data_IF_219122332132
#
_entry.id   IF_219122332132
#
_cell.length_a   1.000
_cell.length_b   1.000
_cell.length_c   1.000
_cell.angle_alpha   90.00
_cell.angle_beta   90.00
_cell.angle_gamma   90.00
#
_symmetry.space_group_name_H-M   'P 1'
#
loop_
_entity.id
_entity.type
_entity.pdbx_description
1 polymer ?
#
# COMPACT_ATOMS: atom_id res chain seq x y z
N UNK A 1 -19.33 12.52 -12.10
CA UNK A 1 -19.83 10.62 -12.98
C UNK A 1 -18.83 10.46 -14.29
N UNK A 2 -18.27 11.62 -15.25
CA UNK A 2 -17.87 11.20 -16.56
C UNK A 2 -16.69 10.73 -15.97
N UNK A 3 -15.72 11.39 -15.57
CA UNK A 3 -14.30 11.47 -14.49
C UNK A 3 -14.33 9.81 -14.44
N UNK A 4 -15.52 9.40 -13.61
CA UNK A 4 -15.17 7.90 -12.75
C UNK A 4 -15.07 6.52 -14.05
N UNK A 5 -16.55 7.52 -15.05
CA UNK A 5 -16.38 6.66 -15.98
C UNK A 5 -15.57 6.24 -17.08
N UNK A 6 -14.65 6.84 -17.14
CA UNK A 6 -13.25 7.48 -18.08
C UNK A 6 -12.59 6.53 -17.83
N UNK A 7 -12.29 6.60 -16.20
CA UNK A 7 -11.50 5.72 -15.17
C UNK A 7 -11.60 4.35 -15.53
N UNK A 8 -12.86 3.91 -15.19
CA UNK A 8 -13.32 2.50 -15.59
C UNK A 8 -12.89 1.65 -16.95
N UNK A 9 -13.44 2.97 -18.05
CA UNK A 9 -12.78 1.95 -18.91
C UNK A 9 -11.90 2.00 -19.01
N UNK A 10 -10.73 2.84 -18.54
CA UNK A 10 -9.16 2.71 -18.95
C UNK A 10 -8.76 1.74 -18.16
N UNK A 11 -9.38 1.48 -17.07
CA UNK A 11 -8.87 0.17 -16.12
C UNK A 11 -8.96 -0.83 -16.79
N UNK A 12 -10.30 -1.04 -17.35
CA UNK A 12 -11.02 -1.92 -18.41
C UNK A 12 -10.21 -2.33 -19.82
N UNK A 13 -9.86 -1.10 -20.21
CA UNK A 13 -8.66 -1.49 -21.34
C UNK A 13 -7.12 -2.10 -21.32
N UNK A 14 -6.70 -1.95 -19.44
CA UNK A 14 -5.39 -1.82 -19.53
C UNK A 14 -5.79 -3.60 -18.38
N UNK A 15 -6.84 -4.07 -17.68
CA UNK A 15 -6.93 -5.39 -17.62
C UNK A 15 -7.17 -6.16 -19.27
N UNK A 16 -7.71 -5.67 -19.68
CA UNK A 16 -7.86 -6.71 -21.03
C UNK A 16 -6.57 -6.93 -21.82
N UNK A 17 -5.17 -6.27 -21.64
CA UNK A 17 -3.87 -6.80 -22.15
C UNK A 17 -3.18 -6.92 -20.99
N UNK A 18 -3.90 -7.54 -20.09
CA UNK A 18 -2.98 -7.63 -18.87
C UNK A 18 -2.75 -9.54 -19.00
N UNK A 19 -1.46 -10.30 -18.51
CA UNK A 19 -1.09 -11.85 -18.64
C UNK A 19 -1.67 -11.69 -17.30
N UNK A 20 -2.26 -11.32 -15.96
CA UNK A 20 -2.99 -11.90 -15.21
C UNK A 20 -3.82 -10.73 -14.29
N UNK A 21 -4.37 -11.19 -13.26
CA UNK A 21 -5.21 -10.13 -12.70
C UNK A 21 -5.15 -10.86 -11.16
N UNK A 22 -4.94 -10.57 -9.90
CA UNK A 22 -4.63 -10.86 -8.54
C UNK A 22 -5.70 -10.25 -7.49
N UNK A 23 -5.55 -10.72 -6.71
CA UNK A 23 -6.02 -10.17 -5.12
C UNK A 23 -5.44 -10.86 -3.97
N UNK A 24 -4.92 -9.93 -2.94
CA UNK A 24 -4.12 -10.31 -2.09
C UNK A 24 -5.11 -9.76 -0.83
N UNK A 25 -4.41 -10.30 0.70
CA UNK A 25 -4.74 -9.65 1.43
C UNK A 25 -3.53 -9.58 2.60
N UNK A 26 -3.21 -9.50 3.92
CA UNK A 26 -2.30 -9.43 4.15
C UNK A 26 -1.77 -8.61 5.47
N UNK A 27 -0.84 -8.25 6.12
CA UNK A 27 -0.48 -7.77 7.52
C UNK A 27 1.07 -6.60 7.07
N UNK A 28 0.78 -5.83 6.92
CA UNK A 28 1.82 -4.37 6.97
C UNK A 28 2.40 -3.80 8.46
N UNK A 29 3.26 -4.21 8.20
CA UNK A 29 4.24 -3.83 9.46
C UNK A 29 4.74 -2.52 9.54
N UNK A 30 4.52 -1.69 10.27
CA UNK A 30 5.76 -0.37 9.34
C UNK A 30 6.65 -0.04 11.16
N UNK A 31 7.37 1.05 11.02
CA UNK A 31 7.96 1.19 11.93
C UNK A 31 7.46 1.97 12.88
N UNK A 32 6.80 3.15 11.98
CA UNK A 32 6.05 4.21 12.96
C UNK A 32 4.81 4.38 13.14
N UNK A 33 3.90 3.23 12.29
CA UNK A 33 2.52 3.29 12.70
C UNK A 33 2.16 1.82 13.11
N UNK A 34 2.96 0.77 13.61
CA UNK A 34 2.71 -0.57 13.79
C UNK A 34 2.39 -1.38 13.20
N UNK A 35 1.55 -2.25 13.55
CA UNK A 35 0.79 -3.36 12.81
C UNK A 35 -0.34 -3.14 12.09
N UNK A 36 -1.33 -3.49 11.14
CA UNK A 36 -2.15 -3.14 9.79
C UNK A 36 -2.82 -4.37 8.86
N UNK A 37 -3.94 -4.51 9.04
CA UNK A 37 -4.07 -5.41 7.75
C UNK A 37 -4.61 -4.69 6.34
N UNK A 38 -3.78 -5.33 5.11
CA UNK A 38 -3.75 -5.01 3.82
C UNK A 38 -4.23 -5.52 3.32
N UNK A 39 -5.35 -5.00 2.09
CA UNK A 39 -5.87 -5.90 0.95
C UNK A 39 -6.06 -5.31 -0.14
N UNK A 40 -6.24 -5.66 -1.36
CA UNK A 40 -5.78 -5.08 -2.35
C UNK A 40 -6.03 -6.15 -3.91
N UNK A 41 -5.71 -5.41 -5.01
CA UNK A 41 -5.46 -6.33 -6.29
C UNK A 41 -4.55 -5.90 -6.92
N UNK A 42 -4.22 -6.78 -7.77
CA UNK A 42 -2.99 -6.58 -8.45
C UNK A 42 -2.80 -6.82 -10.33
N UNK A 43 -2.55 -6.34 -11.13
CA UNK A 43 -2.25 -6.37 -12.69
C UNK A 43 -0.75 -6.89 -13.13
N UNK A 44 -0.73 -7.68 -13.61
CA UNK A 44 0.55 -8.13 -14.49
C UNK A 44 0.67 -8.27 -16.18
N UNK A 45 1.44 -7.42 -16.43
CA UNK A 45 1.82 -7.63 -17.93
C UNK A 45 3.43 -8.16 -17.93
N UNK A 46 3.10 -9.24 -19.13
CA UNK A 46 4.45 -10.26 -19.38
C UNK A 46 4.99 -9.28 -21.13
N UNK A 47 6.22 -9.07 -20.66
CA UNK A 47 7.06 -8.36 -21.46
C UNK A 47 7.89 -9.65 -21.75
N UNK A 48 8.38 -10.57 -21.39
CA UNK A 48 9.34 -11.32 -21.55
C UNK A 48 9.19 -12.25 -20.57
N UNK A 49 9.56 -13.95 -21.34
CA UNK A 49 9.51 -15.05 -20.40
C UNK A 49 9.50 -15.12 -18.95
N UNK A 50 10.13 -14.27 -18.33
CA UNK A 50 10.56 -14.69 -16.95
C UNK A 50 10.32 -12.99 -16.43
N UNK A 51 9.69 -11.96 -16.79
CA UNK A 51 9.97 -10.59 -17.03
C UNK A 51 8.60 -10.31 -16.86
N UNK A 52 7.57 -9.73 -15.70
CA UNK A 52 6.29 -8.73 -15.71
C UNK A 52 6.44 -7.74 -15.13
N UNK A 53 5.67 -6.61 -15.64
CA UNK A 53 5.28 -5.77 -14.98
C UNK A 53 4.21 -5.63 -14.26
N UNK A 54 4.22 -5.53 -12.64
CA UNK A 54 3.18 -5.82 -11.58
C UNK A 54 3.23 -4.36 -11.19
N UNK A 55 1.53 -3.74 -11.18
CA UNK A 55 0.76 -2.56 -11.14
C UNK A 55 -0.13 -3.40 -9.84
N UNK A 56 0.04 -2.52 -8.42
CA UNK A 56 -0.86 -2.94 -7.60
C UNK A 56 -1.65 -1.81 -6.57
N UNK A 57 -2.65 -1.98 -6.22
CA UNK A 57 -3.26 -1.14 -5.21
C UNK A 57 -4.35 -2.26 -4.27
N UNK A 58 -3.59 -0.83 -3.24
CA UNK A 58 -4.50 -1.96 -2.28
C UNK A 58 -5.08 -0.45 -0.87
N UNK A 59 -5.76 -1.04 -0.08
CA UNK A 59 -5.94 -0.74 1.61
C UNK A 59 -5.35 -0.93 2.35
N UNK A 60 -4.93 -0.18 3.79
CA UNK A 60 -4.33 -0.81 4.93
C UNK A 60 -5.32 -0.26 6.11
N UNK A 61 -5.32 -0.84 6.38
CA UNK A 61 -6.51 0.22 8.11
C UNK A 61 -5.81 -0.68 9.53
N UNK A 62 -6.30 -0.16 10.23
CA UNK A 62 -6.10 -0.62 11.70
C UNK A 62 -5.07 -0.65 12.30
N UNK A 63 -4.18 0.29 11.98
CA UNK A 63 -2.90 1.01 12.67
C UNK A 63 -3.19 0.95 13.77
N UNK A 64 -2.80 0.70 14.83
CA UNK A 64 -2.40 0.74 16.28
C UNK A 64 -2.00 2.50 16.97
N UNK A 65 -2.65 3.08 17.55
CA UNK A 65 -2.40 4.25 17.87
C UNK A 65 -1.50 5.18 17.32
N UNK A 66 -1.24 5.79 16.28
CA UNK A 66 -0.18 6.94 15.94
C UNK A 66 -0.01 8.13 17.04
N UNK A 67 0.82 8.34 17.91
CA UNK A 67 1.09 9.16 19.00
C UNK A 67 2.25 10.10 18.39
N UNK A 68 1.58 11.39 18.67
CA UNK A 68 2.49 12.82 18.48
C UNK A 68 2.80 13.36 19.69
N UNK A 69 3.72 13.46 19.71
CA UNK A 69 4.54 13.98 21.16
C UNK A 69 5.00 15.60 20.75
N UNK A 70 4.19 16.31 21.12
CA UNK A 70 4.24 17.24 21.50
C UNK A 70 4.52 18.22 22.74
N UNK A 71 4.26 19.62 22.78
CA UNK A 71 4.56 20.11 23.68
C UNK A 71 3.67 20.39 24.52
N UNK A 72 2.52 20.22 23.94
CA UNK A 72 1.15 20.32 24.60
C UNK A 72 0.75 18.88 24.99
N UNK A 73 1.22 17.64 25.00
CA UNK A 73 0.89 16.67 25.12
C UNK A 73 0.60 15.68 24.35
N UNK A 74 0.39 14.58 24.52
CA UNK A 74 0.36 13.29 23.34
C UNK A 74 -1.15 13.48 22.86
N UNK A 75 -0.89 13.49 21.01
CA UNK A 75 -2.10 13.76 20.33
C UNK A 75 -2.09 11.75 19.66
N UNK A 76 -3.64 11.00 19.81
CA UNK A 76 -3.60 9.85 19.16
C UNK A 76 -4.74 10.14 17.86
N UNK A 77 -3.71 9.68 16.48
CA UNK A 77 -4.81 9.60 15.36
C UNK A 77 -5.06 7.99 15.35
N UNK A 78 -7.07 8.44 15.24
CA UNK A 78 -7.33 7.02 15.36
C UNK A 78 -8.19 7.52 13.87
N UNK A 79 -8.16 5.50 13.27
CA UNK A 79 -8.71 5.55 12.26
C UNK A 79 -7.64 5.85 10.97
N UNK A 80 -6.86 6.01 11.17
CA UNK A 80 -5.24 6.00 10.26
C UNK A 80 -5.59 4.31 9.23
N UNK A 81 -5.45 5.12 7.87
CA UNK A 81 -5.37 4.15 6.61
C UNK A 81 -4.63 4.59 5.57
N UNK A 82 -3.99 4.28 5.00
CA UNK A 82 -3.31 4.04 3.70
C UNK A 82 -3.83 3.00 2.37
N UNK A 83 -3.65 3.90 1.63
CA UNK A 83 -4.09 3.93 -0.13
C UNK A 83 -2.82 3.54 -0.87
N UNK A 84 -1.98 2.41 -0.52
CA UNK A 84 -0.84 2.22 -1.46
C UNK A 84 -1.26 1.65 -3.28
N UNK A 85 -0.38 2.16 -3.60
CA UNK A 85 -0.52 2.25 -5.31
C UNK A 85 1.03 1.72 -5.78
N UNK A 86 1.41 0.70 -5.73
CA UNK A 86 2.44 -0.02 -6.58
C UNK A 86 3.02 -0.23 -7.86
N UNK A 87 3.77 0.08 -8.16
CA UNK A 87 4.61 -0.41 -9.67
C UNK A 87 5.72 -0.55 -10.01
N UNK A 88 6.11 -2.19 -10.37
CA UNK A 88 7.49 -2.99 -10.32
C UNK A 88 7.76 -3.60 -11.46
N UNK A 89 8.79 -3.98 -11.39
CA UNK A 89 9.65 -5.22 -12.18
C UNK A 89 9.19 -6.69 -11.34
N UNK A 90 8.88 -7.52 -11.87
CA UNK A 90 8.83 -8.67 -11.45
C UNK A 90 9.69 -9.89 -12.44
N UNK A 91 10.65 -10.67 -11.77
CA UNK A 91 11.14 -11.55 -12.04
C UNK A 91 10.75 -13.43 -11.81
N UNK A 92 10.08 -14.13 -12.45
CA UNK A 92 9.49 -15.04 -12.56
C UNK A 92 10.40 -16.25 -13.64
N UNK A 93 11.41 -16.79 -12.51
CA UNK A 93 11.96 -18.27 -13.10
C UNK A 93 10.65 -19.35 -13.54
N UNK A 94 10.85 -20.02 -14.91
CA UNK A 94 9.95 -21.11 -14.73
C UNK A 94 9.49 -22.00 -13.63
N UNK A 95 8.16 -22.04 -13.63
CA UNK A 95 7.84 -23.07 -12.06
C UNK A 95 8.71 -24.62 -12.37
N UNK A 96 8.67 -24.94 -11.24
CA UNK A 96 9.75 -26.09 -11.27
C UNK A 96 8.06 -27.09 -11.23
N UNK A 97 8.45 -28.42 -11.82
CA UNK A 97 7.63 -29.21 -12.18
C UNK A 97 6.14 -28.45 -12.79
N UNK A 98 6.25 -27.31 -13.37
CA UNK A 98 4.97 -26.61 -14.01
C UNK A 98 3.94 -26.23 -12.61
N UNK A 99 4.26 -26.54 -11.47
CA UNK A 99 3.37 -26.21 -9.86
C UNK A 99 3.66 -25.11 -9.12
N UNK A 100 5.11 -24.91 -9.07
CA UNK A 100 5.90 -24.26 -7.92
C UNK A 100 6.56 -23.65 -8.85
N UNK A 101 6.48 -22.15 -8.42
CA UNK A 101 7.29 -20.90 -8.63
C UNK A 101 8.03 -20.35 -7.43
N UNK A 102 8.87 -19.45 -7.71
CA UNK A 102 9.30 -18.74 -6.81
C UNK A 102 9.39 -17.13 -7.67
N UNK A 103 9.35 -16.04 -6.93
CA UNK A 103 9.59 -14.77 -7.86
C UNK A 103 10.21 -13.76 -6.70
N UNK A 104 10.34 -12.37 -7.43
CA UNK A 104 11.07 -11.58 -6.37
C UNK A 104 10.89 -10.10 -7.29
N UNK A 105 11.09 -9.22 -6.87
CA UNK A 105 10.67 -7.82 -7.64
C UNK A 105 11.24 -6.40 -6.35
N UNK A 106 10.87 -5.54 -7.28
CA UNK A 106 10.89 -4.20 -6.86
C UNK A 106 10.56 -3.09 -7.55
N UNK A 107 9.93 -2.20 -7.31
CA UNK A 107 9.49 -0.96 -8.12
C UNK A 107 9.31 0.21 -7.48
N UNK A 108 8.98 1.31 -7.71
CA UNK A 108 8.33 2.35 -7.01
C UNK A 108 6.58 2.03 -6.09
N UNK A 109 6.40 2.92 -5.29
CA UNK A 109 5.33 3.52 -4.65
C UNK A 109 4.41 4.35 -4.45
N UNK A 110 3.51 4.83 -4.49
CA UNK A 110 2.61 6.08 -3.90
C UNK A 110 1.92 5.50 -2.47
N UNK A 111 2.42 6.07 -2.11
CA UNK A 111 1.00 5.51 -0.42
C UNK A 111 0.24 7.11 -0.23
N UNK A 112 -0.87 7.32 -0.80
CA UNK A 112 -1.61 8.10 -0.20
C UNK A 112 -2.31 7.77 1.15
N UNK A 113 -2.33 8.73 2.43
CA UNK A 113 -3.18 8.68 3.36
C UNK A 113 -4.31 10.04 3.34
N UNK A 114 -5.41 9.51 3.12
CA UNK A 114 -6.89 10.03 3.37
C UNK A 114 -6.85 10.64 5.15
N UNK A 115 -7.51 11.61 4.84
CA UNK A 115 -7.62 12.04 6.05
C UNK A 115 -8.07 11.50 7.67
N UNK A 116 -8.14 11.83 8.67
CA UNK A 116 -7.61 11.33 9.82
C UNK A 116 -8.44 11.96 10.94
N UNK A 117 -8.95 11.36 11.80
CA UNK A 117 -9.06 12.06 13.25
C UNK A 117 -8.18 12.19 14.46
N UNK A 118 -8.06 13.39 14.75
CA UNK A 118 -7.15 13.41 15.85
C UNK A 118 -7.93 13.53 17.10
N UNK A 119 -7.86 12.81 17.73
CA UNK A 119 -8.14 12.56 19.48
C UNK A 119 -7.19 13.42 20.62
N UNK A 120 -7.83 13.51 21.70
CA UNK A 120 -7.20 13.89 22.54
C UNK A 120 -8.23 13.36 23.68
N UNK A 121 -7.82 12.10 24.41
CA UNK A 121 -8.44 11.05 24.90
C UNK A 121 -9.81 11.13 24.23
N UNK A 122 -10.74 11.08 24.78
CA UNK A 122 -12.41 10.97 24.38
C UNK A 122 -13.26 11.74 23.14
N UNK A 123 -12.12 13.02 22.84
CA UNK A 123 -12.80 14.23 22.34
C UNK A 123 -11.90 14.55 20.50
N UNK A 124 -12.53 14.22 20.10
CA UNK A 124 -11.87 14.54 18.39
C UNK A 124 -11.71 15.96 19.09
N UNK A 125 -10.34 16.66 18.47
CA UNK A 125 -9.72 17.51 18.71
C UNK A 125 -9.32 18.33 17.11
N UNK A 126 -9.14 18.00 15.91
CA UNK A 126 -8.99 18.10 14.59
C UNK A 126 -9.56 16.90 13.88
N UNK A 127 -10.03 17.39 12.82
CA UNK A 127 -10.42 16.67 11.35
C UNK A 127 -9.10 17.10 10.25
N UNK A 128 -8.33 16.28 9.62
CA UNK A 128 -7.54 16.82 8.62
C UNK A 128 -7.90 16.08 7.23
N UNK A 129 -8.37 16.80 6.18
CA UNK A 129 -8.98 16.42 5.19
C UNK A 129 -8.08 15.52 3.93
N UNK A 130 -6.83 15.51 4.30
CA UNK A 130 -5.53 15.22 3.01
C UNK A 130 -4.68 15.85 4.11
N UNK A 131 -3.97 14.46 4.31
CA UNK A 131 -2.34 14.61 5.03
C UNK A 131 -1.45 14.63 4.37
N UNK A 132 -0.84 13.77 3.35
CA UNK A 132 0.17 14.06 2.46
C UNK A 132 0.13 12.62 1.44
N UNK A 133 1.01 12.57 0.38
CA UNK A 133 1.08 11.65 -0.22
C UNK A 133 3.20 11.45 -0.04
N UNK A 134 3.12 9.81 0.09
CA UNK A 134 4.25 9.76 0.34
C UNK A 134 5.01 9.16 -0.67
N UNK A 135 6.01 8.71 -0.92
CA UNK A 135 6.54 8.33 -2.54
C UNK A 135 7.68 7.25 -2.15
N UNK A 136 7.87 6.04 -2.59
CA UNK A 136 8.73 5.28 -1.59
C UNK A 136 9.58 3.61 -2.90
N UNK A 137 9.76 3.33 -2.00
CA UNK A 137 10.40 1.89 -2.87
C UNK A 137 10.31 0.94 -2.10
N UNK A 138 9.43 -0.53 -2.80
CA UNK A 138 9.91 -1.87 -2.63
C UNK A 138 10.52 -2.89 -2.89
N UNK A 139 10.89 -3.66 -2.46
CA UNK A 139 11.20 -4.83 -3.25
C UNK A 139 10.73 -6.30 -2.15
N UNK A 140 10.38 -6.85 -3.16
CA UNK A 140 9.83 -8.42 -2.51
C UNK A 140 10.74 -9.91 -2.91
N UNK A 141 10.07 -10.94 -2.42
CA UNK A 141 10.11 -12.23 -3.04
C UNK A 141 8.88 -13.05 -2.49
N UNK A 142 8.86 -13.61 -3.16
CA UNK A 142 7.37 -15.14 -2.72
C UNK A 142 7.61 -15.80 -3.97
N UNK A 143 6.12 -17.01 -2.74
CA UNK A 143 6.76 -18.32 -3.65
C UNK A 143 4.63 -18.25 -4.53
N UNK A 144 4.79 -19.06 -5.59
CA UNK A 144 3.28 -19.45 -5.91
C UNK A 144 3.16 -21.18 -6.49
N UNK A 145 1.91 -21.20 -6.08
CA UNK A 145 1.82 -22.89 -6.08
C UNK A 145 -0.07 -22.49 -6.92
N UNK A 146 0.26 -24.12 -7.86
CA UNK A 146 -0.61 -24.01 -8.71
C UNK A 146 -0.73 -24.07 -10.08
N UNK A 147 -1.50 -24.16 -10.96
CA UNK A 147 -1.36 -24.28 -12.41
C UNK A 147 -1.34 -23.23 -13.58
N UNK A 148 -1.04 -22.87 -14.91
CA UNK A 148 -0.31 -21.84 -15.46
C UNK A 148 -1.78 -21.03 -15.15
N UNK A 149 -3.00 -21.35 -15.15
CA UNK A 149 -4.09 -20.38 -15.11
C UNK A 149 -4.56 -20.00 -14.01
N UNK A 150 -4.38 -20.47 -12.77
CA UNK A 150 -4.25 -20.25 -11.27
C UNK A 150 -3.60 -20.48 -10.51
N UNK A 151 -3.13 -19.53 -9.81
CA UNK A 151 -1.77 -19.96 -8.72
C UNK A 151 -2.69 -19.16 -7.34
N UNK A 152 -1.98 -19.70 -6.18
CA UNK A 152 -2.12 -18.80 -5.22
C UNK A 152 -0.75 -18.42 -4.41
N UNK A 153 -0.76 -17.52 -4.07
CA UNK A 153 1.33 -17.16 -3.86
C UNK A 153 0.64 -16.73 -1.96
N UNK A 154 2.62 -16.44 -1.66
CA UNK A 154 2.54 -16.03 -0.75
C UNK A 154 3.83 -14.95 -0.97
N UNK A 155 3.99 -13.95 -0.18
CA UNK A 155 4.79 -13.09 -0.77
C UNK A 155 5.36 -12.14 0.93
N UNK A 156 6.36 -11.35 0.68
CA UNK A 156 7.56 -11.05 2.13
C UNK A 156 7.89 -9.42 1.37
N UNK A 157 7.40 -8.89 1.46
CA UNK A 157 7.71 -7.49 0.88
C UNK A 157 8.27 -6.79 1.87
N UNK A 158 9.21 -5.55 1.56
CA UNK A 158 9.75 -4.82 2.24
C UNK A 158 9.58 -3.28 1.74
N UNK A 159 9.59 -2.50 2.24
CA UNK A 159 9.13 -1.05 2.09
C UNK A 159 9.56 0.49 2.52
N UNK A 160 10.06 1.19 1.70
CA UNK A 160 10.33 2.62 2.58
C UNK A 160 10.08 3.99 1.67
N UNK A 161 9.21 4.27 2.08
CA UNK A 161 8.54 5.98 2.26
C UNK A 161 8.78 6.59 3.77
N UNK A 162 9.48 7.49 3.34
CA UNK A 162 9.62 8.46 4.61
C UNK A 162 9.46 10.11 3.83
N UNK A 163 8.94 10.90 4.67
CA UNK A 163 8.57 12.16 4.48
C UNK A 163 8.84 12.75 5.88
N UNK A 164 10.09 13.96 5.59
CA UNK A 164 10.21 14.58 6.80
C UNK A 164 9.54 16.14 6.64
N UNK A 165 9.32 16.62 7.97
CA UNK A 165 8.69 18.13 7.98
C UNK A 165 7.36 18.02 7.45
N UNK A 166 6.59 16.79 7.77
CA UNK A 166 5.02 17.18 7.64
C UNK A 166 4.62 18.23 8.38
N UNK A 167 4.04 19.44 7.82
CA UNK A 167 3.22 20.41 8.02
C UNK A 167 1.56 20.20 8.11
N UNK A 168 1.03 19.79 8.99
CA UNK A 168 -0.24 19.50 9.09
C UNK A 168 -1.07 20.25 9.49
N UNK A 169 -1.79 21.21 8.35
CA UNK A 169 -2.71 22.30 8.61
C UNK A 169 -4.34 21.69 9.24
N UNK A 170 -4.06 22.14 10.38
CA UNK A 170 -5.79 22.36 11.02
C UNK A 170 -6.56 22.72 10.80
N UNK A 171 -7.72 22.78 10.13
CA UNK A 171 -8.81 23.66 9.36
C UNK A 171 -9.30 24.55 10.81
N UNK A 172 -9.37 24.07 12.05
CA UNK A 172 -10.33 24.64 13.21
C UNK A 172 -9.73 24.92 14.67
N UNK A 173 -8.06 25.14 14.15
CA UNK A 173 -7.69 25.78 15.84
C UNK A 173 -6.41 26.58 15.07
N UNK A 174 -6.67 27.99 15.57
CA UNK A 174 -5.23 28.46 15.63
C UNK A 174 -3.90 28.66 16.31
N UNK A 175 -4.56 28.06 17.18
CA UNK A 175 -3.86 28.24 19.19
C UNK A 175 -3.02 26.76 19.08
N UNK A 176 -3.05 25.57 18.03
CA UNK A 176 -2.22 24.58 18.15
C UNK A 176 -0.91 24.17 17.79
N UNK A 177 -0.73 25.47 16.71
CA UNK A 177 0.48 25.71 16.48
C UNK A 177 1.01 24.57 15.02
N UNK A 178 2.10 25.05 13.82
CA UNK A 178 2.37 23.83 13.30
C UNK A 178 2.83 22.83 13.67
N UNK A 179 2.08 21.60 14.30
CA UNK A 179 2.69 20.32 13.84
C UNK A 179 3.21 20.07 13.09
N UNK A 180 4.55 19.19 13.72
CA UNK A 180 5.57 18.75 12.64
C UNK A 180 5.31 17.35 13.01
N UNK A 181 5.27 15.96 12.03
CA UNK A 181 5.73 15.19 12.37
C UNK A 181 6.42 14.25 11.32
N UNK A 182 7.41 13.47 11.51
CA UNK A 182 7.97 12.77 10.94
C UNK A 182 7.40 11.41 10.16
N UNK A 183 6.77 11.58 9.08
CA UNK A 183 5.90 9.90 8.63
C UNK A 183 6.93 8.94 8.03
N UNK A 184 6.90 7.68 8.45
CA UNK A 184 8.39 6.76 8.12
C UNK A 184 7.17 5.55 8.01
N UNK A 185 6.93 4.79 6.74
CA UNK A 185 6.53 3.79 6.28
C UNK A 185 7.29 3.31 5.97
N UNK A 186 8.29 2.75 6.45
CA UNK A 186 9.41 1.45 6.17
C UNK A 186 9.13 0.90 7.32
N UNK A 187 8.84 -0.58 6.49
CA UNK A 187 8.69 -1.80 7.18
C UNK A 187 8.10 -2.94 6.82
N UNK A 188 7.95 -3.91 7.20
CA UNK A 188 7.79 -5.45 6.28
C UNK A 188 5.89 -5.94 5.90
N UNK A 189 6.44 -6.12 4.64
CA UNK A 189 4.24 -6.45 4.81
C UNK A 189 4.76 -7.63 4.19
N UNK A 190 3.22 -8.48 4.81
CA UNK A 190 3.07 -10.64 4.46
C UNK A 190 2.06 -10.20 3.93
N UNK A 191 2.33 -11.14 2.31
CA UNK A 191 0.78 -11.05 1.75
C UNK A 191 0.51 -12.48 1.28
N UNK A 192 -0.70 -12.52 1.39
CA UNK A 192 -1.13 -13.94 0.74
C UNK A 192 -2.26 -13.99 -0.18
N UNK A 193 -2.26 -14.46 -1.60
CA UNK A 193 -3.39 -14.03 -2.79
C UNK A 193 -3.47 -14.84 -3.39
N UNK A 194 -4.53 -14.59 -4.55
CA UNK A 194 -4.60 -15.49 -5.19
C UNK A 194 -4.24 -14.50 -6.74
N UNK A 195 -3.86 -15.81 -8.34
CA UNK A 195 -3.71 -14.43 -9.49
C UNK A 195 -4.40 -15.39 -10.57
N UNK A 196 -4.98 -15.17 -11.39
CA UNK A 196 -5.48 -15.72 -12.09
C UNK A 196 -4.38 -15.62 -13.58
N UNK A 197 -3.80 -16.10 -14.55
CA UNK A 197 -2.97 -15.62 -15.58
C UNK A 197 -3.89 -16.21 -16.97
N UNK A 198 -3.66 -15.72 -18.29
CA UNK A 198 -4.50 -16.05 -19.36
C UNK A 198 -3.46 -15.84 -20.58
#
# INVERSE_FOLDING_TARGET
MKRALTLLVLLAAVAARAAGIGAYVGKMDTDALGDSAVYGAQLEFDFFPCVSLLVRGGYANGFDEFKFVGSSGTLVADDLAIVPVEAGLMLRPPPLFGLVGVYAGAGAGWYGIPGFDVKSGKKVVAETDDVTDLVGWWASAGLEIGVPAFRVFGEVKYQSAEEKDLDIDFKDRHDLGNLRADLDLTGVTLLAGIRIAW
#
